data_IF_561651110729
#
_entry.id   IF_561651110729
#
_cell.length_a   1.000
_cell.length_b   1.000
_cell.length_c   1.000
_cell.angle_alpha   90.00
_cell.angle_beta   90.00
_cell.angle_gamma   90.00
#
_symmetry.space_group_name_H-M   'P 1'
#
loop_
_entity.id
_entity.type
_entity.pdbx_description
1 polymer ?
#
# COMPACT_ATOMS: atom_id res chain seq x y z
N UNK A 1 -41.50 -11.67 69.15
CA UNK A 1 -40.70 -10.95 69.39
C UNK A 1 -39.16 -11.65 68.13
N UNK A 2 -39.21 -11.42 66.90
CA UNK A 2 -38.38 -11.66 66.51
C UNK A 2 -37.45 -10.46 65.23
N UNK A 3 -36.43 -10.06 65.63
CA UNK A 3 -35.82 -9.14 65.05
C UNK A 3 -35.38 -9.50 63.62
N UNK A 4 -36.09 -8.64 62.62
CA UNK A 4 -35.45 -8.33 61.54
C UNK A 4 -33.96 -7.62 61.01
N UNK A 5 -33.09 -8.28 60.95
CA UNK A 5 -31.34 -7.58 60.39
C UNK A 5 -31.70 -7.14 59.13
N UNK A 6 -31.58 -5.48 59.13
CA UNK A 6 -31.82 -4.91 57.89
C UNK A 6 -29.82 -5.24 57.10
N UNK A 7 -30.44 -5.79 55.78
CA UNK A 7 -29.53 -6.20 54.81
C UNK A 7 -29.00 -4.75 54.13
N UNK A 8 -27.76 -3.94 54.16
CA UNK A 8 -27.56 -3.27 53.61
C UNK A 8 -26.98 -3.25 52.13
N UNK A 9 -28.16 -3.21 50.90
CA UNK A 9 -27.73 -3.29 49.47
C UNK A 9 -26.70 -2.19 49.46
N UNK A 10 -25.32 -2.75 48.17
CA UNK A 10 -24.39 -2.20 48.10
C UNK A 10 -25.36 -2.41 46.67
N UNK A 11 -25.40 -0.94 46.18
CA UNK A 11 -25.30 -0.71 44.58
C UNK A 11 -23.78 -1.06 43.99
N UNK A 12 -23.04 -1.73 43.31
CA UNK A 12 -21.77 -1.38 43.01
C UNK A 12 -22.26 -0.70 41.98
N UNK A 13 -21.42 0.34 41.69
CA UNK A 13 -21.94 1.09 40.24
C UNK A 13 -20.73 0.67 39.46
N UNK A 14 -20.45 -0.15 38.78
CA UNK A 14 -19.50 -0.42 37.45
C UNK A 14 -19.52 0.46 36.51
N UNK A 15 -18.40 1.42 36.97
CA UNK A 15 -18.07 2.59 35.75
C UNK A 15 -17.74 1.69 34.83
N UNK A 16 -18.33 1.24 33.68
CA UNK A 16 -17.81 1.03 32.49
C UNK A 16 -17.21 2.34 31.62
N UNK A 17 -16.06 1.93 31.85
CA UNK A 17 -15.38 2.82 30.77
C UNK A 17 -15.58 2.52 29.26
N UNK A 18 -16.50 2.90 28.35
CA UNK A 18 -15.71 2.41 27.20
C UNK A 18 -14.85 3.67 26.85
N UNK A 19 -13.63 3.02 26.01
CA UNK A 19 -12.23 3.22 25.62
C UNK A 19 -13.19 3.83 24.37
N UNK A 20 -13.28 4.67 23.88
CA UNK A 20 -13.68 4.66 22.61
C UNK A 20 -12.56 4.92 21.92
N UNK A 21 -11.75 3.74 21.15
CA UNK A 21 -10.39 3.66 20.33
C UNK A 21 -10.67 4.28 19.08
N UNK A 22 -10.27 5.92 19.29
CA UNK A 22 -10.41 6.49 18.02
C UNK A 22 -9.47 5.72 16.81
N UNK A 23 -9.71 4.41 16.06
CA UNK A 23 -9.35 4.42 15.32
C UNK A 23 -9.06 5.44 14.23
N UNK A 24 -8.24 6.59 14.00
CA UNK A 24 -7.78 7.21 12.92
C UNK A 24 -7.37 6.57 11.93
N UNK A 25 -7.91 6.52 10.58
CA UNK A 25 -7.48 5.81 9.26
C UNK A 25 -6.61 5.80 8.86
N UNK A 26 -5.38 5.76 9.51
CA UNK A 26 -4.11 5.43 9.29
C UNK A 26 -3.34 4.27 8.45
N UNK A 27 -3.07 4.55 7.74
CA UNK A 27 -2.09 3.20 6.98
C UNK A 27 -1.81 2.30 7.77
N UNK A 28 -1.62 0.72 8.06
CA UNK A 28 -0.64 0.44 8.53
C UNK A 28 0.64 0.92 8.04
N UNK A 29 1.41 0.79 9.45
CA UNK A 29 3.06 0.85 9.41
C UNK A 29 3.80 -0.26 8.55
N UNK A 30 4.53 0.12 7.22
CA UNK A 30 5.20 -1.23 7.23
C UNK A 30 5.89 -1.63 8.72
N UNK A 31 6.22 -2.92 8.36
CA UNK A 31 6.78 -4.12 9.30
C UNK A 31 7.88 -4.93 8.47
N UNK A 32 8.20 -3.81 7.80
CA UNK A 32 9.36 -4.94 6.72
C UNK A 32 10.67 -4.87 7.41
N UNK A 33 10.91 -6.20 7.48
CA UNK A 33 12.85 -6.25 8.04
C UNK A 33 13.35 -7.52 7.26
N UNK A 34 14.53 -6.36 7.02
CA UNK A 34 15.29 -7.10 5.52
C UNK A 34 15.74 -7.83 6.09
N UNK A 35 16.18 -8.68 4.53
CA UNK A 35 16.54 -10.07 4.66
C UNK A 35 18.49 -10.07 5.36
N UNK A 36 18.46 -11.25 5.98
CA UNK A 36 20.21 -11.44 6.46
C UNK A 36 21.04 -11.19 5.20
N UNK A 37 22.01 -9.77 5.50
CA UNK A 37 22.66 -9.56 4.63
C UNK A 37 24.69 -10.21 4.51
N UNK A 38 24.15 -10.86 2.68
CA UNK A 38 25.69 -11.74 2.57
C UNK A 38 26.79 -10.56 1.72
N UNK A 39 27.77 -10.50 2.43
CA UNK A 39 28.97 -9.98 1.57
C UNK A 39 28.89 -10.95 0.28
N UNK A 40 28.87 -10.32 -1.04
CA UNK A 40 28.87 -10.28 -2.43
C UNK A 40 29.60 -9.98 -3.37
N UNK A 41 30.86 -10.82 -4.11
CA UNK A 41 31.15 -10.21 -5.20
C UNK A 41 30.47 -10.60 -6.27
N UNK A 42 30.24 -10.07 -6.67
CA UNK A 42 29.51 -10.57 -8.44
C UNK A 42 30.86 -10.15 -9.35
N UNK A 43 31.37 -11.28 -9.92
CA UNK A 43 32.56 -11.24 -10.79
C UNK A 43 32.39 -11.08 -12.55
N UNK A 44 33.23 -10.47 -12.78
CA UNK A 44 32.73 -10.42 -14.74
C UNK A 44 31.50 -10.12 -15.08
N UNK A 45 30.99 -9.18 -14.41
CA UNK A 45 30.00 -9.07 -15.05
C UNK A 45 29.66 -7.87 -15.94
N UNK A 46 29.03 -7.59 -16.89
CA UNK A 46 28.26 -6.64 -17.46
C UNK A 46 27.24 -5.86 -16.67
N UNK A 47 27.96 -4.51 -16.26
CA UNK A 47 26.57 -3.38 -15.59
C UNK A 47 26.66 -2.40 -15.44
N UNK A 48 25.41 -2.21 -15.69
CA UNK A 48 24.36 -0.69 -16.21
C UNK A 48 23.72 -0.43 -14.53
N UNK A 49 24.30 1.07 -13.86
CA UNK A 49 24.35 1.56 -12.49
C UNK A 49 22.74 1.88 -12.27
N UNK A 50 22.12 1.96 -13.65
CA UNK A 50 21.02 2.76 -13.36
C UNK A 50 21.04 4.34 -13.70
N UNK A 51 21.96 4.96 -13.46
CA UNK A 51 22.69 6.46 -13.48
C UNK A 51 22.96 6.96 -14.74
N UNK A 52 23.20 5.89 -15.99
CA UNK A 52 23.73 5.98 -17.68
C UNK A 52 24.87 5.22 -17.79
N UNK A 53 25.76 4.82 -16.61
CA UNK A 53 26.87 4.07 -17.00
C UNK A 53 26.96 2.59 -17.19
N UNK A 54 27.85 2.52 -18.40
CA UNK A 54 27.84 0.95 -18.97
C UNK A 54 29.42 0.48 -18.40
N UNK A 55 29.56 -0.64 -17.43
CA UNK A 55 30.75 -1.11 -16.74
C UNK A 55 31.03 -2.73 -17.73
N UNK A 56 32.03 -2.97 -18.26
CA UNK A 56 32.07 -4.65 -19.48
C UNK A 56 33.13 -5.65 -18.23
N UNK A 57 32.51 -6.35 -18.21
CA UNK A 57 33.18 -7.33 -17.78
C UNK A 57 34.13 -6.90 -16.68
N UNK A 58 33.26 -6.35 -15.53
CA UNK A 58 33.58 -5.72 -14.21
C UNK A 58 33.00 -6.62 -13.14
N UNK A 59 33.89 -6.79 -12.08
CA UNK A 59 33.15 -6.98 -10.54
C UNK A 59 32.43 -5.67 -9.97
N UNK A 60 31.23 -6.19 -9.26
CA UNK A 60 30.67 -5.48 -8.21
C UNK A 60 30.64 -6.12 -6.83
N UNK A 61 31.42 -5.21 -5.93
CA UNK A 61 31.32 -5.47 -4.43
C UNK A 61 30.19 -5.23 -3.64
N UNK A 62 29.33 -5.85 -2.94
CA UNK A 62 28.46 -5.91 -2.13
C UNK A 62 28.58 -6.07 -0.82
N UNK A 63 28.33 -5.34 0.35
CA UNK A 63 28.79 -5.30 1.79
C UNK A 63 27.57 -4.73 2.36
N UNK A 64 27.27 -5.15 3.63
CA UNK A 64 26.02 -4.83 4.12
C UNK A 64 24.81 -4.32 3.50
N UNK A 65 24.80 -4.42 2.71
CA UNK A 65 23.46 -4.57 2.04
C UNK A 65 23.63 -3.08 0.95
N UNK A 66 24.78 -2.73 0.20
CA UNK A 66 25.46 -1.72 -0.19
C UNK A 66 26.07 -2.02 -0.92
N UNK A 67 26.39 -1.23 -2.93
CA UNK A 67 27.22 -1.27 -3.35
C UNK A 67 28.70 -0.72 -2.50
N UNK A 68 29.40 -1.12 -2.45
CA UNK A 68 30.81 -0.81 -2.38
C UNK A 68 31.60 -0.24 -3.16
N UNK A 69 31.90 -0.90 -4.16
CA UNK A 69 32.88 -0.77 -5.76
C UNK A 69 32.20 -1.40 -6.56
N UNK A 70 32.43 -0.55 -8.16
CA UNK A 70 32.23 -1.70 -9.04
C UNK A 70 33.84 -0.92 -9.35
N UNK A 71 34.53 -2.35 -9.85
CA UNK A 71 35.84 -1.92 -10.32
C UNK A 71 36.58 -3.50 -11.21
N UNK A 72 37.78 -3.72 -11.34
CA UNK A 72 38.27 -5.17 -11.88
C UNK A 72 39.20 -5.41 -10.58
N UNK A 73 39.28 -6.58 -10.54
CA UNK A 73 40.10 -7.27 -9.37
C UNK A 73 39.62 -6.71 -8.49
N UNK A 74 38.63 -6.78 -7.56
CA UNK A 74 38.11 -5.96 -6.40
C UNK A 74 38.89 -6.84 -4.90
N UNK A 75 39.50 -6.78 -4.30
CA UNK A 75 39.78 -7.24 -2.86
C UNK A 75 38.74 -7.76 -2.59
N UNK A 76 39.09 -9.23 -2.08
CA UNK A 76 38.03 -9.90 -0.94
C UNK A 76 38.75 -10.89 -0.13
N UNK A 77 38.06 -11.45 1.23
CA UNK A 77 38.50 -11.52 1.88
C UNK A 77 37.75 -13.28 1.59
N UNK A 78 37.78 -14.27 2.70
CA UNK A 78 37.41 -15.61 2.62
C UNK A 78 35.72 -15.14 3.24
N UNK A 79 35.06 -14.37 4.20
CA UNK A 79 33.64 -14.35 3.78
C UNK A 79 33.11 -13.38 2.94
N UNK A 80 33.56 -13.26 2.34
CA UNK A 80 32.47 -12.91 0.28
C UNK A 80 32.26 -14.15 -0.40
N UNK A 81 30.89 -14.35 -0.81
CA UNK A 81 30.05 -15.45 -1.60
C UNK A 81 30.54 -14.56 -2.97
N UNK A 82 31.06 -15.66 -3.48
CA UNK A 82 31.32 -15.08 -5.34
C UNK A 82 30.30 -15.72 -6.01
N UNK A 83 29.75 -14.91 -6.94
CA UNK A 83 28.52 -15.11 -8.09
C UNK A 83 29.56 -14.93 -9.55
N UNK A 84 30.19 -16.14 -10.05
CA UNK A 84 30.77 -16.37 -11.38
C UNK A 84 28.94 -15.44 -12.57
N UNK A 85 29.64 -13.93 -13.05
CA UNK A 85 28.85 -13.17 -13.77
C UNK A 85 29.38 -13.13 -15.20
N UNK A 86 29.82 -14.15 -15.91
CA UNK A 86 30.65 -13.83 -16.82
C UNK A 86 29.53 -13.89 -17.71
N UNK A 87 29.67 -13.03 -18.78
CA UNK A 87 28.60 -12.57 -19.65
C UNK A 87 27.55 -12.29 -19.35
N UNK A 88 26.91 -12.18 -18.20
CA UNK A 88 25.59 -11.60 -17.71
C UNK A 88 25.91 -10.05 -17.38
N UNK A 89 24.11 -9.63 -17.21
CA UNK A 89 24.47 -8.33 -16.67
C UNK A 89 23.95 -8.07 -15.34
N UNK A 90 24.29 -7.00 -14.89
CA UNK A 90 23.64 -6.57 -13.44
C UNK A 90 22.93 -4.99 -14.08
N UNK A 91 21.79 -5.39 -13.77
CA UNK A 91 21.16 -4.04 -13.54
C UNK A 91 20.11 -3.75 -12.26
N UNK A 92 20.24 -2.26 -11.51
CA UNK A 92 19.33 -2.01 -10.63
C UNK A 92 17.63 -3.23 -10.48
N UNK A 93 17.50 -3.18 -9.57
CA UNK A 93 15.91 -4.18 -9.73
C UNK A 93 14.91 -3.25 -10.44
N UNK A 94 13.47 -3.94 -11.29
CA UNK A 94 12.94 -3.02 -11.64
C UNK A 94 11.76 -2.99 -10.63
N UNK A 95 11.53 -1.37 -10.74
CA UNK A 95 9.71 -1.26 -10.07
C UNK A 95 8.86 -0.64 -10.57
N UNK A 96 7.63 -1.99 -10.91
CA UNK A 96 6.63 -1.94 -11.26
C UNK A 96 5.86 -0.72 -11.08
N UNK A 97 5.91 0.13 -11.67
CA UNK A 97 4.58 1.57 -10.87
C UNK A 97 3.28 1.25 -11.09
N UNK A 98 2.96 0.22 -11.51
CA UNK A 98 1.47 0.24 -12.02
C UNK A 98 1.54 -1.17 -12.18
N UNK A 99 1.12 -2.09 -11.20
CA UNK A 99 0.94 -3.13 -10.91
C UNK A 99 -0.79 -3.53 -10.68
N UNK A 100 -0.85 -4.85 -10.54
CA UNK A 100 -2.49 -5.08 -9.58
C UNK A 100 -2.23 -7.06 -9.53
N UNK A 101 -0.68 -7.05 -8.87
CA UNK A 101 -0.57 -8.42 -8.49
C UNK A 101 -0.85 -8.41 -6.83
N UNK A 102 -1.22 -9.73 -6.96
CA UNK A 102 -2.40 -9.74 -5.24
C UNK A 102 -3.84 -9.81 -5.67
N UNK A 103 -4.02 -8.56 -6.02
CA UNK A 103 -5.78 -8.12 -5.83
C UNK A 103 -6.62 -8.87 -7.26
N UNK A 104 -5.55 -9.18 -8.10
CA UNK A 104 -6.21 -10.21 -9.33
C UNK A 104 -4.87 -11.39 -9.58
N UNK A 105 -5.30 -11.73 -8.50
CA UNK A 105 -3.79 -13.29 -8.21
C UNK A 105 -4.17 -14.90 -9.19
N UNK A 106 -3.11 -15.10 -9.55
CA UNK A 106 -3.50 -16.31 -10.31
C UNK A 106 -3.43 -17.78 -9.30
N UNK A 107 -4.36 -18.88 -9.79
CA UNK A 107 -5.41 -18.53 -10.93
C UNK A 107 -6.55 -17.76 -10.48
N UNK A 108 -6.44 -16.96 -12.01
CA UNK A 108 -7.58 -16.12 -12.33
C UNK A 108 -9.01 -16.80 -11.86
N UNK A 109 -9.62 -16.85 -10.24
CA UNK A 109 -10.84 -17.39 -9.94
C UNK A 109 -11.99 -16.11 -9.44
N UNK A 110 -12.88 -16.10 -9.97
CA UNK A 110 -14.09 -14.90 -9.17
C UNK A 110 -13.96 -14.41 -7.99
N UNK A 111 -13.73 -15.64 -7.06
CA UNK A 111 -13.67 -15.57 -5.68
C UNK A 111 -12.14 -14.38 -4.66
N UNK A 112 -11.56 -14.75 -5.58
CA UNK A 112 -10.32 -13.74 -5.42
C UNK A 112 -9.56 -12.78 -6.16
N UNK A 113 -10.37 -12.11 -7.21
CA UNK A 113 -10.95 -10.98 -8.01
C UNK A 113 -11.23 -9.63 -7.15
N UNK A 114 -10.72 -9.02 -6.15
CA UNK A 114 -10.89 -8.09 -5.64
C UNK A 114 -10.12 -7.34 -5.37
N UNK A 115 -9.55 -6.87 -6.97
CA UNK A 115 -9.09 -5.42 -7.43
C UNK A 115 -9.97 -4.16 -7.86
N UNK A 116 -11.08 -4.36 -7.81
CA UNK A 116 -12.32 -2.94 -7.34
C UNK A 116 -13.29 -3.40 -7.08
N UNK A 117 -13.29 -2.23 -5.86
CA UNK A 117 -15.20 -1.87 -5.09
C UNK A 117 -16.15 -1.45 -6.06
N UNK A 118 -16.23 -1.83 -6.75
CA UNK A 118 -17.64 -1.60 -7.67
C UNK A 118 -18.93 -1.05 -7.67
N UNK A 119 -18.77 -0.61 -6.25
CA UNK A 119 -20.47 -0.51 -5.59
C UNK A 119 -20.74 1.04 -5.81
N UNK A 120 -19.51 2.15 -6.31
CA UNK A 120 -20.05 3.51 -6.36
C UNK A 120 -18.90 3.75 -6.93
N UNK A 121 -18.82 4.64 -8.00
CA UNK A 121 -18.55 5.61 -8.62
C UNK A 121 -16.94 5.95 -7.96
N UNK A 122 -17.04 6.47 -6.87
CA UNK A 122 -16.08 6.81 -6.17
C UNK A 122 -16.14 6.39 -4.65
N UNK A 123 -14.86 5.37 -4.37
CA UNK A 123 -14.32 4.51 -3.01
C UNK A 123 -12.90 5.13 -2.78
N UNK A 124 -12.97 6.04 -2.74
CA UNK A 124 -11.62 6.70 -1.96
C UNK A 124 -11.23 6.01 -0.77
N UNK A 125 -11.98 5.73 -0.17
CA UNK A 125 -11.80 5.51 1.31
C UNK A 125 -11.36 3.52 1.79
N UNK A 126 -11.52 2.90 0.08
CA UNK A 126 -10.76 1.72 -0.07
C UNK A 126 -9.48 1.94 -0.65
N UNK A 127 -8.83 0.44 0.28
CA UNK A 127 -7.29 0.43 0.69
C UNK A 127 -6.94 -0.83 -0.60
N UNK A 128 -6.16 -0.58 -1.47
CA UNK A 128 -5.75 -1.82 -2.15
C UNK A 128 -5.02 -3.16 -1.05
N UNK A 129 -4.49 -2.28 -0.52
CA UNK A 129 -3.51 -3.61 1.20
C UNK A 129 -4.07 -4.43 1.54
N UNK A 130 -5.91 -4.16 1.52
CA UNK A 130 -6.89 -5.30 2.55
C UNK A 130 -7.10 -6.23 1.48
N UNK A 131 -6.68 -6.38 0.20
CA UNK A 131 -7.23 -7.29 -1.08
C UNK A 131 -5.73 -8.23 -1.39
N UNK A 132 -4.76 -7.57 -1.03
CA UNK A 132 -3.61 -8.43 -1.53
C UNK A 132 -3.51 -9.59 -0.92
N UNK A 133 -3.11 -10.72 -2.02
CA UNK A 133 -3.35 -12.31 -1.26
C UNK A 133 -1.69 -12.26 -1.29
N UNK A 134 -0.72 -12.15 -0.62
CA UNK A 134 0.70 -12.83 -0.27
C UNK A 134 1.41 -13.66 -0.82
N UNK A 135 0.42 -14.47 -1.15
CA UNK A 135 0.91 -15.76 -1.91
C UNK A 135 0.68 -16.01 -2.85
N UNK A 136 0.18 -15.43 -4.12
CA UNK A 136 0.30 -15.08 -5.17
C UNK A 136 1.02 -15.63 -5.81
N UNK A 137 1.69 -16.78 -6.69
CA UNK A 137 2.72 -17.18 -6.90
C UNK A 137 3.34 -15.83 -8.54
N UNK A 138 2.56 -15.74 -8.88
CA UNK A 138 2.62 -14.12 -9.84
C UNK A 138 3.79 -13.31 -9.26
N UNK A 139 4.21 -13.15 -7.92
CA UNK A 139 5.29 -12.73 -6.67
C UNK A 139 7.15 -13.37 -7.41
N UNK A 140 6.50 -14.39 -7.11
CA UNK A 140 7.86 -15.08 -7.60
C UNK A 140 8.08 -15.31 -8.86
N UNK A 141 7.45 -15.50 -10.37
CA UNK A 141 7.50 -15.21 -11.60
C UNK A 141 8.79 -13.88 -11.70
N UNK A 142 7.29 -13.05 -11.41
CA UNK A 142 7.75 -11.26 -11.70
C UNK A 142 8.84 -11.42 -10.90
N UNK A 143 9.88 -11.88 -9.65
CA UNK A 143 11.04 -11.90 -9.20
C UNK A 143 12.18 -12.56 -9.69
N UNK A 144 11.56 -13.50 -10.51
CA UNK A 144 12.53 -14.14 -11.93
C UNK A 144 12.86 -13.09 -13.41
N UNK A 145 11.99 -12.63 -13.51
CA UNK A 145 11.55 -11.45 -14.34
C UNK A 145 12.75 -9.92 -14.15
N UNK A 146 13.40 -10.36 -12.30
CA UNK A 146 14.07 -8.98 -12.06
C UNK A 146 13.07 -7.53 -11.53
N UNK A 147 11.42 -8.13 -11.23
CA UNK A 147 11.00 -6.90 -10.76
C UNK A 147 11.14 -6.83 -9.19
N UNK A 148 11.50 -6.11 -8.57
CA UNK A 148 11.90 -5.79 -6.88
C UNK A 148 10.86 -5.25 -6.00
N UNK A 149 10.44 -4.43 -6.56
CA UNK A 149 9.53 -3.80 -6.21
C UNK A 149 7.74 -3.77 -6.61
N UNK A 150 6.89 -2.93 -6.34
CA UNK A 150 5.20 -2.92 -6.85
C UNK A 150 4.87 -1.62 -6.24
N UNK A 151 4.10 -1.32 -7.28
CA UNK A 151 2.95 0.04 -6.65
C UNK A 151 1.92 -0.48 -7.00
N UNK A 152 1.41 -1.70 -6.27
CA UNK A 152 -0.34 -2.05 -6.40
C UNK A 152 -1.66 -1.23 -6.17
N UNK A 153 -2.05 -1.29 -7.48
CA UNK A 153 -2.96 -0.10 -7.78
C UNK A 153 -4.53 -1.40 -7.72
N UNK A 154 -5.66 -0.36 -6.94
CA UNK A 154 -7.25 -0.64 -7.55
C UNK A 154 -6.97 -1.20 -8.66
N UNK A 155 -7.58 -1.70 -9.64
CA UNK A 155 -8.76 -1.45 -10.82
C UNK A 155 -8.81 -0.74 -11.27
N UNK A 156 -9.38 -0.08 -12.50
CA UNK A 156 -9.27 1.47 -13.16
C UNK A 156 -11.15 1.53 -13.24
N UNK A 157 -12.12 -0.19 -12.57
CA UNK A 157 -13.60 0.15 -12.70
C UNK A 157 -14.29 1.61 -12.07
N UNK A 158 -13.67 2.40 -11.14
CA UNK A 158 -14.19 4.02 -10.68
C UNK A 158 -13.59 5.05 -11.51
N UNK A 159 -14.20 6.12 -11.30
CA UNK A 159 -13.72 7.39 -11.44
C UNK A 159 -12.78 7.38 -10.14
N UNK A 160 -13.02 7.27 -8.76
CA UNK A 160 -11.76 6.85 -7.87
C UNK A 160 -11.75 5.89 -7.20
N UNK A 161 -10.97 5.20 -6.85
CA UNK A 161 -10.50 3.42 -7.20
C UNK A 161 -10.64 3.05 -5.64
N UNK A 162 -9.82 3.68 -4.90
CA UNK A 162 -8.99 3.66 -3.51
C UNK A 162 -7.55 3.98 -3.40
N UNK A 163 -7.03 3.47 -2.54
CA UNK A 163 -5.57 3.73 -2.19
C UNK A 163 -4.63 2.73 -2.78
N UNK A 164 -3.70 2.93 -3.32
CA UNK A 164 -2.38 1.80 -3.64
C UNK A 164 -1.38 2.09 -2.68
N UNK A 165 -0.91 0.90 -2.94
CA UNK A 165 0.50 0.33 -1.58
C UNK A 165 1.99 -0.11 -2.12
N UNK A 166 2.73 0.65 -1.94
CA UNK A 166 4.27 0.03 -2.30
C UNK A 166 4.79 -0.93 -1.82
N UNK A 167 4.96 -1.97 -2.36
CA UNK A 167 5.69 -3.26 -1.44
C UNK A 167 6.78 -3.98 -2.06
N UNK A 168 7.86 -4.14 -1.44
CA UNK A 168 9.31 -5.02 -2.04
C UNK A 168 8.59 -6.73 -2.20
N UNK A 169 8.74 -6.98 -3.54
CA UNK A 169 9.18 -8.04 -4.09
C UNK A 169 9.85 -9.42 -3.49
N UNK A 170 8.94 -9.52 -2.17
CA UNK A 170 10.04 -10.36 -0.99
C UNK A 170 8.72 -11.29 -0.30
N UNK A 171 8.99 -12.58 -0.38
CA UNK A 171 7.88 -13.69 0.01
C UNK A 171 7.87 -13.19 1.78
N UNK A 172 6.33 -13.08 2.34
CA UNK A 172 6.32 -12.63 3.48
C UNK A 172 4.83 -13.50 4.20
N UNK A 173 4.90 -13.54 5.32
CA UNK A 173 3.18 -14.22 5.34
C UNK A 173 2.24 -12.84 5.40
N UNK A 174 2.57 -11.50 5.78
CA UNK A 174 1.61 -10.16 6.23
C UNK A 174 1.88 -9.13 4.91
N UNK A 175 1.15 -8.65 4.64
CA UNK A 175 1.47 -7.41 3.44
C UNK A 175 2.31 -6.63 3.74
N UNK A 176 1.71 -6.14 5.31
CA UNK A 176 2.90 -5.47 6.73
C UNK A 176 4.31 -5.16 6.50
N UNK A 177 4.33 -7.24 6.39
CA UNK A 177 6.02 -6.96 6.29
C UNK A 177 6.55 -7.16 4.85
N UNK A 178 5.62 -6.73 3.61
CA UNK A 178 5.89 -6.30 2.35
C UNK A 178 6.13 -4.92 2.06
N UNK A 179 5.15 -4.29 3.13
CA UNK A 179 5.05 -2.27 2.61
C UNK A 179 6.79 -1.83 2.46
N UNK A 180 6.68 -1.62 1.52
CA UNK A 180 8.26 -0.56 1.23
C UNK A 180 8.21 0.80 2.75
N UNK A 181 9.05 0.42 3.65
CA UNK A 181 8.98 1.39 4.39
C UNK A 181 8.68 3.39 3.51
N UNK A 182 8.07 4.18 4.70
CA UNK A 182 7.83 5.39 4.21
C UNK A 182 7.62 5.50 2.92
N UNK A 183 6.91 4.55 2.12
CA UNK A 183 6.80 4.80 1.25
C UNK A 183 4.91 5.30 0.74
N UNK A 184 4.67 6.35 0.59
CA UNK A 184 3.39 7.22 0.01
C UNK A 184 2.18 6.18 -0.32
N UNK A 185 1.29 6.48 -0.25
CA UNK A 185 0.25 5.48 -0.51
C UNK A 185 -0.49 6.74 -1.95
N UNK A 186 -1.23 6.26 -2.91
CA UNK A 186 -1.39 6.62 -4.02
C UNK A 186 -3.10 7.07 -3.78
N UNK A 187 -3.73 7.45 -4.90
CA UNK A 187 -4.84 7.71 -4.81
C UNK A 187 -5.54 7.14 -6.61
N UNK A 188 -5.90 5.83 -6.67
CA UNK A 188 -5.85 5.40 -8.04
C UNK A 188 -7.86 5.97 -8.56
N UNK A 189 -7.00 6.63 -9.66
CA UNK A 189 -7.95 7.78 -10.67
C UNK A 189 -8.47 6.91 -12.12
N UNK A 190 -9.72 6.65 -12.60
CA UNK A 190 -9.76 6.48 -13.86
C UNK A 190 -10.52 7.35 -14.85
N UNK A 191 -10.12 8.14 -15.99
CA UNK A 191 -10.85 9.36 -16.22
C UNK A 191 -11.21 8.79 -18.00
N UNK A 192 -11.07 7.81 -18.13
CA UNK A 192 -11.57 7.02 -19.53
C UNK A 192 -12.80 6.36 -19.80
N UNK A 193 -12.52 5.20 -20.49
CA UNK A 193 -13.63 4.17 -21.17
C UNK A 193 -14.24 3.59 -19.87
N UNK A 194 -12.98 2.95 -18.84
CA UNK A 194 -13.41 1.79 -17.76
C UNK A 194 -15.12 2.13 -16.94
N UNK A 195 -14.68 3.46 -16.74
CA UNK A 195 -15.75 3.92 -15.47
C UNK A 195 -17.03 4.39 -16.33
N UNK A 196 -17.21 4.85 -17.23
CA UNK A 196 -17.95 5.36 -18.43
C UNK A 196 -19.01 3.26 -18.75
N UNK A 197 -17.93 2.24 -19.12
CA UNK A 197 -18.66 1.07 -19.35
C UNK A 197 -19.07 0.04 -18.39
N UNK A 198 -18.54 0.15 -16.62
CA UNK A 198 -18.49 -0.19 -15.93
C UNK A 198 -20.22 0.44 -15.24
N UNK A 199 -20.17 1.47 -15.30
CA UNK A 199 -21.19 2.10 -14.30
C UNK A 199 -22.43 2.33 -15.90
N UNK A 200 -22.21 2.73 -16.77
CA UNK A 200 -23.03 2.72 -18.06
C UNK A 200 -24.03 1.53 -18.09
N UNK A 201 -23.17 0.21 -18.25
CA UNK A 201 -24.07 -0.75 -18.01
C UNK A 201 -24.95 -0.59 -16.89
N UNK A 202 -24.47 -0.37 -15.92
CA UNK A 202 -25.80 -0.61 -14.76
C UNK A 202 -26.44 0.28 -15.02
N UNK A 203 -26.63 1.15 -16.10
CA UNK A 203 -27.51 2.46 -15.78
C UNK A 203 -27.56 3.65 -15.03
N UNK A 204 -25.96 3.63 -14.67
CA UNK A 204 -25.21 4.36 -13.48
C UNK A 204 -24.52 5.90 -13.98
N UNK A 205 -24.06 6.67 -13.67
CA UNK A 205 -23.26 8.03 -13.67
C UNK A 205 -21.94 7.09 -13.53
N UNK A 206 -20.75 7.52 -14.09
CA UNK A 206 -20.50 7.99 -15.16
C UNK A 206 -21.00 6.68 -16.84
N UNK A 207 -21.46 7.33 -17.28
CA UNK A 207 -21.87 6.58 -18.88
C UNK A 207 -21.48 7.24 -19.86
N UNK A 208 -20.83 8.95 -19.69
CA UNK A 208 -20.16 9.54 -21.37
C UNK A 208 -18.71 10.16 -20.05
N UNK A 209 -17.87 10.80 -20.89
CA UNK A 209 -17.07 11.87 -20.22
C UNK A 209 -16.95 12.72 -19.83
N UNK A 210 -18.56 13.35 -20.16
CA UNK A 210 -19.13 14.85 -19.69
C UNK A 210 -19.62 13.94 -17.94
N UNK A 211 -20.14 12.73 -17.83
CA UNK A 211 -19.87 12.31 -16.47
C UNK A 211 -18.96 11.77 -15.96
N UNK A 212 -18.15 11.47 -16.58
CA UNK A 212 -16.72 11.13 -15.61
C UNK A 212 -16.48 12.81 -14.87
N UNK A 213 -16.34 13.94 -16.12
CA UNK A 213 -15.69 15.34 -15.41
C UNK A 213 -16.53 15.63 -14.66
N UNK A 214 -18.16 15.34 -14.51
CA UNK A 214 -19.15 15.66 -13.57
C UNK A 214 -18.76 15.16 -12.30
N UNK A 215 -18.54 13.63 -12.50
CA UNK A 215 -18.22 13.05 -10.80
C UNK A 215 -17.36 13.67 -10.35
N UNK A 216 -15.74 13.95 -11.22
CA UNK A 216 -14.82 14.13 -10.62
C UNK A 216 -15.13 15.48 -9.79
N UNK A 217 -15.93 16.70 -10.25
CA UNK A 217 -15.45 17.88 -10.26
C UNK A 217 -16.92 17.60 -8.77
N UNK A 218 -17.74 16.83 -8.59
CA UNK A 218 -18.37 16.78 -7.51
C UNK A 218 -17.44 15.88 -6.53
N UNK A 219 -16.61 15.55 -6.40
CA UNK A 219 -15.98 14.74 -5.25
C UNK A 219 -14.80 15.37 -4.48
N UNK A 220 -14.45 16.70 -6.02
CA UNK A 220 -13.29 17.79 -5.35
C UNK A 220 -14.08 18.59 -4.29
N UNK A 221 -15.50 18.87 -5.09
CA UNK A 221 -16.44 19.88 -4.41
C UNK A 221 -16.72 19.73 -2.54
N UNK A 222 -16.83 18.08 -3.10
CA UNK A 222 -17.60 17.38 -1.33
C UNK A 222 -16.06 17.29 -0.61
N UNK A 223 -15.06 17.03 -0.98
CA UNK A 223 -13.60 16.87 -0.76
C UNK A 223 -13.09 18.25 0.19
N UNK A 224 -13.34 19.38 -0.65
CA UNK A 224 -12.93 20.85 0.53
C UNK A 224 -14.37 21.55 0.98
N UNK A 225 -15.54 20.45 0.88
CA UNK A 225 -16.69 20.99 1.78
C UNK A 225 -16.31 20.23 3.31
N UNK A 226 -15.90 19.04 3.29
CA UNK A 226 -14.96 18.25 4.35
C UNK A 226 -13.93 19.14 5.09
N UNK A 227 -12.67 19.40 4.23
CA UNK A 227 -12.11 20.18 4.92
C UNK A 227 -12.36 20.93 5.84
N UNK A 228 -12.89 22.29 4.83
CA UNK A 228 -13.62 23.04 5.87
C UNK A 228 -14.09 22.81 6.88
N UNK A 229 -15.30 21.67 6.79
CA UNK A 229 -15.96 21.46 7.98
C UNK A 229 -14.80 21.00 9.30
N UNK A 230 -13.58 20.76 8.76
CA UNK A 230 -12.88 19.98 9.80
C UNK A 230 -12.42 21.33 10.30
N UNK A 231 -11.97 21.82 9.64
CA UNK A 231 -10.84 23.54 9.88
C UNK A 231 -12.09 23.91 11.03
N UNK A 232 -13.04 24.14 10.80
CA UNK A 232 -14.06 24.97 11.23
C UNK A 232 -14.27 24.17 13.07
N UNK A 233 -14.38 22.59 13.15
CA UNK A 233 -14.09 21.79 14.15
C UNK A 233 -12.90 22.18 14.52
N UNK A 234 -11.79 21.80 13.95
CA UNK A 234 -10.27 22.19 14.69
C UNK A 234 -10.17 23.52 16.04
N UNK A 235 -10.76 24.75 15.06
CA UNK A 235 -10.42 25.99 15.59
C UNK A 235 -12.16 26.03 16.60
N UNK A 236 -12.81 25.45 17.15
CA UNK A 236 -13.70 25.29 18.27
C UNK A 236 -12.58 25.15 19.38
N UNK A 237 -13.27 25.94 20.92
CA UNK A 237 -12.77 25.33 21.67
C UNK A 237 -13.09 23.77 22.69
N UNK A 238 -12.31 23.33 23.69
CA UNK A 238 -12.30 21.88 23.82
C UNK A 238 -13.96 21.96 24.61
N UNK A 239 -14.47 22.80 25.15
CA UNK A 239 -15.88 22.71 25.79
C UNK A 239 -16.76 22.26 24.24
N UNK A 240 -16.78 22.92 23.48
CA UNK A 240 -17.58 23.23 22.42
C UNK A 240 -17.27 22.16 21.24
N UNK A 241 -16.10 21.20 21.47
CA UNK A 241 -15.68 20.11 20.88
C UNK A 241 -16.45 18.57 21.46
N UNK A 242 -16.41 18.85 23.00
CA UNK A 242 -17.29 17.98 23.66
C UNK A 242 -18.29 17.76 23.27
N UNK A 243 -19.30 18.99 23.03
CA UNK A 243 -20.72 18.94 22.99
C UNK A 243 -20.70 18.98 21.22
N UNK A 244 -20.04 18.93 20.43
CA UNK A 244 -20.01 18.89 18.96
C UNK A 244 -20.07 16.62 18.49
N UNK A 245 -20.65 16.92 17.24
CA UNK A 245 -19.94 15.74 16.33
C UNK A 245 -18.68 16.63 15.75
N UNK A 246 -17.56 15.65 15.90
CA UNK A 246 -16.51 15.75 14.87
C UNK A 246 -16.76 15.21 13.50
N UNK A 247 -16.43 16.49 12.58
CA UNK A 247 -16.52 15.03 11.24
C UNK A 247 -16.13 13.68 10.92
N UNK A 248 -16.16 13.21 10.32
CA UNK A 248 -16.18 11.38 10.15
C UNK A 248 -14.51 11.57 9.28
N UNK A 249 -14.09 11.26 9.71
CA UNK A 249 -12.32 11.08 9.42
C UNK A 249 -11.98 10.16 8.61
N UNK A 250 -12.82 8.73 8.59
CA UNK A 250 -12.58 7.92 7.52
C UNK A 250 -12.51 8.19 6.03
N UNK A 251 -12.63 9.05 5.69
CA UNK A 251 -13.10 9.42 4.24
C UNK A 251 -11.70 10.41 3.95
N UNK A 252 -10.21 10.55 4.83
CA UNK A 252 -9.14 11.23 4.73
C UNK A 252 -8.04 10.24 3.67
#
# INVERSE_FOLDING_TARGET
>A
MTNLSKVPIYYSLIFMIFFVCFIEGKPFESKYEPLPSENILISNANIYDGEGNEFLETDLLIQDRKVIAIGKDLPINNTFKVIDATNKWVTPGIIDIHSHMGVYPAPGVSTSSDGNEATSPVTADVWAEHSIWVQDPQYALALKGGITAFHILPGSANLIGGRGVTVKNIQRNTIDSMKFPDAPHSLKMACGENPKRVYGNRQQAPSTRMGNAAGYRKSWIQAEAYLSRLDEYEAKSDEAKEIGYAPQRDLE
#
